data_IF_741407467971
#
_entry.id   IF_741407467971
#
_cell.length_a   1.000
_cell.length_b   1.000
_cell.length_c   1.000
_cell.angle_alpha   90.00
_cell.angle_beta   90.00
_cell.angle_gamma   90.00
#
_symmetry.space_group_name_H-M   'P 1'
#
loop_
_entity.id
_entity.type
_entity.pdbx_description
1 polymer ?
#
# COMPACT_ATOMS: atom_id res chain seq x y z
N UNK A 1 1.01 -5.48 -2.25
CA UNK A 1 2.23 -5.11 -1.41
C UNK A 1 3.19 -5.01 -2.05
N UNK A 2 3.48 -3.61 -2.22
CA UNK A 2 4.64 -2.63 -3.04
C UNK A 2 5.85 -3.50 -1.84
N UNK A 3 7.54 -3.95 -2.43
CA UNK A 3 7.92 -3.58 -0.83
C UNK A 3 9.23 -2.93 -1.67
N UNK A 4 9.60 -1.64 -1.22
CA UNK A 4 10.78 -1.35 -2.22
C UNK A 4 11.18 -0.24 -0.90
N UNK A 5 12.55 0.03 -0.86
CA UNK A 5 13.74 0.47 -0.31
C UNK A 5 13.02 1.91 0.02
N UNK A 6 13.94 2.23 0.81
CA UNK A 6 12.99 3.74 1.51
C UNK A 6 13.01 5.32 0.75
N UNK A 7 14.20 5.50 -0.37
CA UNK A 7 13.82 6.48 -1.23
C UNK A 7 12.49 5.95 -2.25
N UNK A 8 12.51 4.80 -2.73
CA UNK A 8 11.66 4.14 -3.69
C UNK A 8 10.43 4.58 -3.30
N UNK A 9 10.26 3.95 -1.87
CA UNK A 9 8.80 4.64 -0.76
C UNK A 9 8.21 5.61 -1.24
N UNK A 10 9.45 6.58 -0.77
CA UNK A 10 8.97 7.98 -0.67
C UNK A 10 8.62 8.43 -1.99
N UNK A 11 8.85 8.01 -2.89
CA UNK A 11 8.55 8.35 -4.96
C UNK A 11 7.01 7.74 -4.89
N UNK A 12 6.87 6.74 -4.21
CA UNK A 12 5.48 6.03 -4.48
C UNK A 12 4.55 7.13 -3.80
N UNK A 13 4.88 7.19 -2.39
CA UNK A 13 3.75 8.03 -1.31
C UNK A 13 3.54 9.33 -1.77
N UNK A 14 3.94 9.98 -2.45
CA UNK A 14 4.16 11.30 -3.28
C UNK A 14 2.95 11.23 -4.82
N UNK A 15 3.38 10.12 -5.98
CA UNK A 15 2.90 9.93 -6.22
C UNK A 15 1.16 9.78 -6.25
N UNK A 16 1.23 8.50 -5.45
CA UNK A 16 -0.30 8.62 -4.89
C UNK A 16 -0.85 9.66 -3.88
N UNK A 17 -0.27 10.43 -3.68
CA UNK A 17 -0.95 11.63 -2.95
C UNK A 17 -1.25 12.52 -3.89
N UNK A 18 -0.53 12.93 -4.92
CA UNK A 18 -0.89 13.79 -5.99
C UNK A 18 -2.18 13.13 -6.86
N UNK A 19 -2.43 11.94 -6.98
CA UNK A 19 -3.65 11.25 -7.17
C UNK A 19 -4.84 11.41 -6.15
N UNK A 20 -4.87 11.96 -4.98
CA UNK A 20 -5.96 11.97 -4.39
C UNK A 20 -6.03 10.75 -3.52
N UNK A 21 -5.02 10.01 -3.34
CA UNK A 21 -4.92 8.98 -2.25
C UNK A 21 -4.51 9.35 -1.03
N UNK A 22 -4.95 8.86 0.31
CA UNK A 22 -4.66 8.86 1.23
C UNK A 22 -3.69 7.75 2.01
N UNK A 23 -2.20 7.30 1.32
CA UNK A 23 -1.65 6.56 2.15
C UNK A 23 -1.27 6.59 3.44
N UNK A 24 -1.02 5.51 4.17
CA UNK A 24 -0.73 5.32 5.43
C UNK A 24 0.36 4.62 5.37
N UNK A 25 1.85 4.87 6.35
CA UNK A 25 3.23 4.23 5.88
C UNK A 25 3.35 3.51 7.20
N UNK A 26 4.04 2.77 7.23
CA UNK A 26 4.50 1.39 8.47
C UNK A 26 5.54 1.45 8.13
N UNK A 27 6.57 1.27 9.16
CA UNK A 27 8.03 0.89 8.65
C UNK A 27 7.91 -0.67 9.26
N UNK A 28 8.14 -1.59 9.07
CA UNK A 28 8.11 -2.69 9.53
C UNK A 28 9.69 -3.48 9.85
N UNK A 29 10.40 -3.25 10.69
CA UNK A 29 11.59 -3.82 10.97
C UNK A 29 11.63 -5.40 11.46
N UNK A 30 12.50 -6.10 9.88
CA UNK A 30 12.44 -7.22 9.70
C UNK A 30 14.23 -7.78 10.29
N UNK A 31 14.65 -7.07 11.17
CA UNK A 31 15.92 -7.72 11.94
C UNK A 31 17.45 -7.70 10.57
N UNK A 32 17.38 -8.07 9.66
CA UNK A 32 17.86 -8.15 8.49
C UNK A 32 17.92 -6.63 7.10
N UNK A 33 16.43 -6.47 7.65
CA UNK A 33 16.51 -5.14 6.34
C UNK A 33 15.09 -4.35 7.33
N UNK A 34 14.73 -2.87 7.27
CA UNK A 34 13.64 -2.20 7.34
C UNK A 34 12.89 -2.00 5.80
N UNK A 35 11.54 -2.41 6.23
CA UNK A 35 10.93 -2.52 5.09
C UNK A 35 9.54 -1.41 5.27
N UNK A 36 9.30 -0.93 4.15
CA UNK A 36 7.78 0.36 4.01
C UNK A 36 6.93 -0.03 3.64
N UNK A 37 6.04 -0.29 4.07
CA UNK A 37 4.63 -0.61 4.08
C UNK A 37 3.92 0.60 3.69
N UNK A 38 3.11 0.88 2.14
CA UNK A 38 2.13 1.60 2.14
C UNK A 38 0.76 1.01 1.73
N UNK A 39 -0.20 1.35 2.90
CA UNK A 39 -1.51 1.01 3.22
C UNK A 39 -2.40 2.03 2.53
N UNK A 40 -3.60 1.43 2.12
CA UNK A 40 -4.09 2.30 1.18
C UNK A 40 -6.03 2.25 1.59
N UNK A 41 -6.16 3.23 2.38
CA UNK A 41 -7.85 2.72 2.68
C UNK A 41 -7.46 1.71 4.16
N UNK A 42 -8.86 1.16 4.85
CA UNK A 42 -8.97 0.65 5.76
C UNK A 42 -10.68 -0.01 5.01
N UNK A 43 -10.80 -1.15 5.21
CA UNK A 43 -12.19 -1.59 4.69
C UNK A 43 -12.85 -2.80 5.50
N UNK A 44 -14.05 -2.60 5.84
CA UNK A 44 -14.76 -3.23 6.71
C UNK A 44 -14.56 -5.08 6.04
N UNK A 45 -14.67 -5.44 5.02
CA UNK A 45 -14.85 -7.24 5.16
C UNK A 45 -13.57 -6.92 3.57
N UNK A 46 -13.30 -8.24 3.17
CA UNK A 46 -12.04 -8.64 2.32
C UNK A 46 -12.47 -8.32 1.38
N UNK A 47 -14.39 -8.59 1.14
CA UNK A 47 -14.36 -8.45 -0.36
C UNK A 47 -14.62 -6.98 -0.91
N UNK A 48 -14.85 -6.04 0.23
CA UNK A 48 -14.83 -4.61 -0.34
C UNK A 48 -13.01 -3.69 -0.30
N UNK A 49 -12.11 -4.63 0.30
CA UNK A 49 -10.66 -4.51 -0.18
C UNK A 49 -10.57 -5.16 -1.47
N UNK A 50 -10.85 -6.12 -1.93
CA UNK A 50 -10.78 -6.82 -3.30
C UNK A 50 -10.91 -5.82 -4.46
N UNK A 51 -12.39 -5.81 -4.38
CA UNK A 51 -13.08 -4.40 -5.30
C UNK A 51 -12.05 -3.27 -5.28
N UNK A 52 -11.63 -2.07 -4.19
CA UNK A 52 -11.22 -1.48 -4.62
C UNK A 52 -9.50 -1.67 -4.88
N UNK A 53 -8.71 -2.69 -4.58
CA UNK A 53 -7.63 -3.37 -5.00
C UNK A 53 -7.37 -4.21 -6.29
N UNK A 54 -8.44 -4.50 -6.86
CA UNK A 54 -8.92 -4.51 -8.68
C UNK A 54 -9.15 -3.48 -9.20
N UNK A 55 -9.89 -2.22 -9.00
CA UNK A 55 -10.05 -0.99 -9.34
C UNK A 55 -8.72 0.04 -9.11
N UNK A 56 -7.93 -0.48 -8.00
CA UNK A 56 -6.92 0.47 -7.78
C UNK A 56 -5.83 0.05 -9.03
N UNK A 57 -5.60 -1.34 -9.03
CA UNK A 57 -4.90 -2.05 -9.88
C UNK A 57 -4.91 -1.88 -11.80
N UNK A 58 -5.89 -1.56 -11.96
CA UNK A 58 -6.58 -1.13 -12.99
C UNK A 58 -6.38 0.19 -13.76
N UNK A 59 -6.70 1.24 -12.53
CA UNK A 59 -6.28 2.86 -13.19
C UNK A 59 -4.87 3.41 -12.67
N UNK A 60 -4.41 2.29 -11.73
CA UNK A 60 -3.00 2.74 -11.58
C UNK A 60 -1.41 2.11 -11.88
N UNK A 61 -2.02 0.97 -13.05
CA UNK A 61 -1.17 0.12 -13.70
C UNK A 61 -0.23 -0.62 -12.26
N UNK A 62 -0.41 -1.02 -10.91
CA UNK A 62 -0.22 -1.35 -9.96
C UNK A 62 -0.48 -2.49 -9.83
N UNK A 63 0.44 -3.31 -8.65
CA UNK A 63 -0.06 -4.57 -8.27
C UNK A 63 -0.03 -4.95 -6.82
N UNK A 64 -1.17 -3.76 -5.87
CA UNK A 64 -1.66 -3.81 -4.61
C UNK A 64 -2.36 -5.10 -4.29
N UNK A 65 -1.98 -5.57 -2.58
CA UNK A 65 -2.08 -7.15 -2.58
C UNK A 65 -3.38 -6.49 -1.11
N UNK A 66 -3.73 -7.34 -0.62
CA UNK A 66 -4.95 -7.21 0.08
C UNK A 66 -3.98 -7.82 1.40
N UNK A 67 -4.25 -6.66 2.21
CA UNK A 67 -3.27 -7.65 3.63
C UNK A 67 -4.60 -7.76 4.50
N UNK A 68 -4.68 -8.45 5.52
CA UNK A 68 -5.33 -8.82 6.82
C UNK A 68 -4.29 -7.82 7.71
N UNK A 69 -5.04 -6.93 8.52
CA UNK A 69 -4.45 -6.64 9.33
C UNK A 69 -4.82 -7.64 11.01
N UNK A 70 -4.20 -7.90 10.84
CA UNK A 70 -4.19 -9.36 12.06
C UNK A 70 -3.14 -9.06 13.55
N UNK A 71 -3.70 -7.97 14.34
CA UNK A 71 -2.98 -7.99 15.68
C UNK A 71 -2.60 -8.69 16.15
#
# INVERSE_FOLDING_TARGET
>A
MASLRQSEAQVLIEKLRARGYSPRVESLDLGTATWTRILLGSFPSRETAILFADDFNSKENLQALVVSSSN
#
